data_IF_524880165673
#
_entry.id   IF_524880165673
#
_cell.length_a   1.000
_cell.length_b   1.000
_cell.length_c   1.000
_cell.angle_alpha   90.00
_cell.angle_beta   90.00
_cell.angle_gamma   90.00
#
_symmetry.space_group_name_H-M   'P 1'
#
loop_
_entity.id
_entity.type
_entity.pdbx_description
1 polymer ?
#
# COMPACT_ATOMS: atom_id res chain seq x y z
N UNK A 1 -9.04 7.79 9.40
CA UNK A 1 -9.38 6.99 10.16
C UNK A 1 -7.92 6.55 10.47
N UNK A 2 -7.38 5.93 11.38
CA UNK A 2 -6.38 4.96 11.86
C UNK A 2 -6.43 3.77 11.71
N UNK A 3 -5.85 2.90 10.56
CA UNK A 3 -5.56 1.51 10.31
C UNK A 3 -5.12 1.15 11.32
N UNK A 4 -5.74 -0.17 11.71
CA UNK A 4 -5.36 -0.84 12.70
C UNK A 4 -5.20 -2.22 12.08
N UNK A 5 -3.93 -2.66 12.67
CA UNK A 5 -3.24 -4.15 12.54
C UNK A 5 -3.39 -5.42 13.69
N UNK A 6 -3.33 -6.78 12.93
CA UNK A 6 -3.49 -7.25 11.94
C UNK A 6 -5.46 -6.63 11.69
N UNK A 7 -5.68 -6.28 10.88
CA UNK A 7 -7.32 -6.06 10.27
C UNK A 7 -7.68 -7.48 10.41
N UNK A 8 -9.46 -7.32 10.98
CA UNK A 8 -9.88 -8.40 10.71
C UNK A 8 -10.19 -8.82 9.26
N UNK A 9 -10.27 -10.89 9.37
CA UNK A 9 -10.85 -10.39 7.98
C UNK A 9 -11.91 -10.36 7.72
N UNK A 10 -12.14 -9.79 6.19
CA UNK A 10 -13.70 -9.37 5.46
C UNK A 10 -14.14 -11.39 4.41
N UNK A 11 -14.90 -10.90 3.97
CA UNK A 11 -15.45 -12.56 3.25
C UNK A 11 -15.44 -12.38 1.85
N UNK A 12 -14.76 -10.85 1.37
CA UNK A 12 -14.17 -10.33 -0.18
C UNK A 12 -13.18 -11.67 -0.60
N UNK A 13 -13.46 -11.89 -1.83
CA UNK A 13 -12.40 -12.58 -2.66
C UNK A 13 -11.11 -12.34 -2.73
N UNK A 14 -10.27 -13.27 -3.12
CA UNK A 14 -8.78 -12.68 -3.20
C UNK A 14 -8.43 -12.52 -4.57
N UNK A 15 -8.07 -11.57 -5.13
CA UNK A 15 -8.29 -11.23 -6.46
C UNK A 15 -7.11 -12.52 -7.01
N UNK A 16 -6.02 -12.50 -6.70
CA UNK A 16 -4.94 -13.68 -7.19
C UNK A 16 -4.90 -15.00 -6.96
N UNK A 17 -5.95 -15.09 -5.72
CA UNK A 17 -6.51 -16.24 -5.76
C UNK A 17 -5.24 -16.85 -4.03
N UNK A 18 -5.29 -17.94 -3.65
CA UNK A 18 -4.64 -18.79 -2.26
C UNK A 18 -3.75 -19.94 -3.31
N UNK A 19 -2.46 -19.85 -2.55
CA UNK A 19 -1.53 -21.05 -2.79
C UNK A 19 -2.04 -22.02 -1.82
N UNK A 20 -3.07 -22.13 -1.49
CA UNK A 20 -3.24 -23.12 -0.24
C UNK A 20 -4.33 -22.82 0.38
N UNK A 21 -4.86 -23.48 1.80
CA UNK A 21 -6.55 -23.37 1.88
C UNK A 21 -6.36 -21.96 3.24
N UNK A 22 -4.98 -21.54 3.43
CA UNK A 22 -4.81 -20.21 4.23
C UNK A 22 -3.87 -19.49 3.33
N UNK A 23 -4.25 -18.12 3.79
CA UNK A 23 -3.18 -17.00 3.20
C UNK A 23 -1.77 -17.29 3.97
N UNK A 24 -1.17 -16.94 3.80
CA UNK A 24 0.64 -17.04 4.28
C UNK A 24 1.43 -16.43 2.66
N UNK A 25 1.52 -16.40 1.78
CA UNK A 25 1.98 -15.23 0.84
C UNK A 25 1.70 -14.01 0.97
N UNK A 26 2.81 -13.33 0.78
CA UNK A 26 2.91 -11.55 0.89
C UNK A 26 2.21 -10.89 -0.01
N UNK A 27 1.08 -11.32 -0.70
CA UNK A 27 0.37 -10.74 -1.61
C UNK A 27 -0.95 -11.42 -1.12
N UNK A 28 -1.22 -12.36 -0.62
CA UNK A 28 -2.46 -12.77 0.13
C UNK A 28 -3.11 -12.43 1.26
N UNK A 29 -4.23 -11.52 0.96
CA UNK A 29 -4.62 -10.75 2.01
C UNK A 29 -4.85 -11.69 3.26
N UNK A 30 -4.66 -10.70 4.24
CA UNK A 30 -4.62 -11.50 5.79
C UNK A 30 -4.05 -12.36 5.77
N UNK A 31 -2.55 -12.66 5.44
CA UNK A 31 -1.71 -13.16 5.76
C UNK A 31 -0.86 -12.59 6.58
N UNK A 32 -0.18 -12.97 7.28
CA UNK A 32 0.95 -12.23 8.42
C UNK A 32 1.67 -11.46 7.79
N UNK A 33 2.18 -11.82 6.71
CA UNK A 33 3.41 -11.10 5.71
C UNK A 33 2.89 -10.05 4.85
N UNK A 34 1.39 -9.86 4.42
CA UNK A 34 0.41 -9.12 4.22
C UNK A 34 0.44 -7.99 5.20
N UNK A 35 -0.38 -8.27 6.13
CA UNK A 35 -0.34 -7.32 6.80
C UNK A 35 0.85 -6.60 8.15
N UNK A 36 2.05 -7.30 8.06
CA UNK A 36 2.44 -6.60 8.09
C UNK A 36 3.44 -5.24 6.88
N UNK A 37 3.53 -5.85 5.90
CA UNK A 37 3.67 -5.33 4.74
C UNK A 37 2.93 -3.93 4.40
N UNK A 38 1.62 -3.89 4.87
CA UNK A 38 0.35 -2.92 4.51
C UNK A 38 0.54 -2.19 5.73
N UNK A 39 0.92 -2.95 7.10
CA UNK A 39 1.18 -1.94 8.20
C UNK A 39 2.22 -0.74 8.09
N UNK A 40 3.54 -2.05 7.94
CA UNK A 40 4.91 -0.93 7.25
C UNK A 40 4.90 0.32 6.43
N UNK A 41 3.97 0.13 5.84
CA UNK A 41 3.59 0.82 4.57
C UNK A 41 2.97 2.35 4.95
N UNK A 42 1.96 1.74 5.96
CA UNK A 42 0.74 2.88 6.31
C UNK A 42 1.56 3.90 7.18
N UNK A 43 2.62 3.06 8.47
CA UNK A 43 3.51 3.75 8.95
C UNK A 43 4.08 4.90 8.50
N UNK A 44 4.50 4.38 7.45
CA UNK A 44 5.64 5.00 6.74
C UNK A 44 4.85 6.58 6.30
N UNK A 45 3.75 5.89 5.72
CA UNK A 45 2.98 7.05 4.61
C UNK A 45 2.58 8.18 6.10
N UNK A 46 2.22 7.87 7.16
CA UNK A 46 1.80 8.56 7.96
C UNK A 46 2.61 9.89 8.45
N UNK A 47 3.88 9.16 9.00
CA UNK A 47 5.28 9.53 9.23
C UNK A 47 5.89 10.55 7.64
N UNK A 48 5.19 10.56 7.31
CA UNK A 48 5.41 11.35 5.87
C UNK A 48 4.44 13.01 5.52
N UNK A 49 2.96 12.21 6.75
CA UNK A 49 1.99 13.37 6.34
C UNK A 49 1.23 12.73 5.53
N UNK A 50 1.06 11.82 4.69
CA UNK A 50 0.22 11.33 4.33
C UNK A 50 -1.12 10.47 4.97
N UNK A 51 -2.42 10.40 4.38
CA UNK A 51 -3.66 9.71 4.79
C UNK A 51 -4.01 8.86 3.72
N UNK A 52 -3.25 7.45 4.92
CA UNK A 52 -3.63 6.45 3.95
C UNK A 52 -5.03 5.56 4.20
N UNK A 53 -5.61 5.23 3.24
CA UNK A 53 -7.10 4.49 3.28
C UNK A 53 -6.73 2.93 2.22
N UNK A 54 -7.27 1.72 2.73
CA UNK A 54 -7.34 0.79 2.03
C UNK A 54 -8.94 0.42 0.91
N UNK A 55 -8.40 0.19 0.13
CA UNK A 55 -9.65 -0.46 -0.63
C UNK A 55 -9.49 -1.11 -1.63
N UNK A 56 -10.69 -1.63 -2.90
CA UNK A 56 -10.67 -2.43 -3.61
C UNK A 56 -10.69 -4.09 -3.08
N UNK A 57 -10.87 -4.37 -2.09
CA UNK A 57 -11.13 -5.67 -1.48
C UNK A 57 -12.09 -6.41 -2.62
N UNK A 58 -11.92 -7.61 -2.58
CA UNK A 58 -12.79 -8.70 -3.93
C UNK A 58 -12.64 -8.15 -5.05
N UNK A 59 -12.13 -6.73 -5.26
CA UNK A 59 -12.26 -6.69 -6.45
C UNK A 59 -10.99 -7.43 -7.62
N UNK A 60 -11.17 -7.41 -9.05
CA UNK A 60 -10.48 -7.67 -10.06
C UNK A 60 -9.16 -7.54 -9.76
N UNK A 61 -9.04 -6.25 -9.88
CA UNK A 61 -7.03 -6.19 -9.73
C UNK A 61 -7.04 -6.44 -7.88
N UNK A 62 -7.39 -6.68 -7.14
CA UNK A 62 -7.42 -6.69 -5.87
C UNK A 62 -7.10 -5.61 -4.87
N UNK A 63 -7.07 -5.14 -3.78
CA UNK A 63 -6.93 -3.92 -2.71
C UNK A 63 -5.32 -3.70 -2.58
N UNK A 64 -5.40 -2.22 -2.71
CA UNK A 64 -4.87 -1.61 -2.82
C UNK A 64 -4.84 -0.15 -1.46
N UNK A 65 -3.43 0.26 -1.43
CA UNK A 65 -3.31 1.63 -0.89
C UNK A 65 -3.54 2.36 -1.46
N UNK A 66 -4.39 3.52 -0.86
CA UNK A 66 -4.63 5.08 -1.47
C UNK A 66 -3.68 5.61 -1.15
N UNK A 67 -3.14 6.81 -0.31
CA UNK A 67 -2.90 7.88 0.57
C UNK A 67 -2.91 9.21 -0.15
N UNK A 68 -3.93 10.39 0.56
CA UNK A 68 -3.51 11.50 0.26
C UNK A 68 -2.54 12.27 1.17
N UNK A 69 -1.56 13.13 0.47
CA UNK A 69 -0.78 14.30 1.42
C UNK A 69 -0.92 15.34 1.60
N UNK A 70 -1.10 15.15 3.08
CA UNK A 70 -2.12 16.66 3.50
C UNK A 70 -1.33 17.32 3.37
N UNK A 71 -0.19 18.24 3.25
CA UNK A 71 0.34 19.34 2.50
C UNK A 71 0.11 19.56 1.18
N UNK A 72 0.14 18.68 0.14
CA UNK A 72 -0.91 18.78 -1.36
C UNK A 72 -1.44 17.71 -1.63
N UNK A 73 -2.95 18.26 -1.67
CA UNK A 73 -3.76 17.31 -2.11
C UNK A 73 -3.77 16.67 -3.15
N UNK A 74 -2.73 17.28 -3.91
CA UNK A 74 -2.58 16.99 -5.49
C UNK A 74 -1.78 15.76 -5.99
N UNK A 75 -1.19 15.18 -4.65
CA UNK A 75 0.07 14.12 -4.78
C UNK A 75 -0.79 12.82 -3.80
N UNK A 76 -1.35 12.07 -4.91
CA UNK A 76 -1.94 10.73 -4.35
C UNK A 76 -1.37 9.94 -4.25
N UNK A 77 -0.22 9.40 -3.48
CA UNK A 77 0.24 7.71 -3.61
C UNK A 77 -1.16 7.05 -3.55
N UNK A 78 -0.90 5.49 -4.56
CA UNK A 78 -1.30 4.62 -4.90
C UNK A 78 -0.75 3.55 -5.29
N UNK A 79 -0.84 2.34 -4.54
CA UNK A 79 0.11 1.27 -5.02
C UNK A 79 -1.13 -0.05 -4.59
N UNK A 80 -1.05 -1.25 -5.63
CA UNK A 80 -1.88 -3.12 -5.35
C UNK A 80 -1.11 -3.38 -4.32
N UNK A 81 -1.57 -3.92 -3.49
CA UNK A 81 -1.13 -4.89 -2.67
C UNK A 81 -1.08 -6.68 -2.94
N UNK A 82 -2.09 -6.75 -3.51
CA UNK A 82 -2.47 -8.42 -3.74
C UNK A 82 -1.54 -8.93 -5.13
N UNK A 83 -0.91 -7.95 -6.09
CA UNK A 83 -0.30 -8.03 -7.53
C UNK A 83 1.29 -8.89 -6.81
N UNK A 84 1.54 -9.66 -6.89
CA UNK A 84 2.83 -11.13 -6.96
C UNK A 84 3.75 -9.94 -7.31
N UNK A 85 4.03 -9.29 -8.11
CA UNK A 85 5.21 -8.71 -8.51
C UNK A 85 5.43 -7.61 -7.79
N UNK A 86 4.36 -6.77 -7.25
CA UNK A 86 4.30 -5.68 -6.53
C UNK A 86 4.88 -5.77 -5.10
N UNK A 87 3.96 -7.00 -4.69
CA UNK A 87 4.17 -7.12 -3.13
C UNK A 87 5.91 -7.45 -2.98
N UNK A 88 6.16 -8.12 -3.89
CA UNK A 88 7.80 -8.50 -3.88
C UNK A 88 8.41 -7.26 -3.78
N UNK A 89 8.09 -6.37 -4.41
CA UNK A 89 9.19 -4.87 -4.67
C UNK A 89 8.39 -4.59 -3.31
N UNK A 90 7.84 -3.91 -3.00
CA UNK A 90 7.68 -3.26 -1.59
C UNK A 90 8.45 -4.43 -0.33
N UNK A 91 8.26 -5.44 -0.26
CA UNK A 91 9.02 -6.07 0.59
C UNK A 91 10.38 -6.00 0.31
N UNK A 92 11.21 -5.70 -1.32
CA UNK A 92 12.86 -5.59 -1.08
C UNK A 92 13.02 -4.42 -0.52
N UNK A 93 11.99 -3.69 -0.20
CA UNK A 93 12.29 -1.96 0.15
C UNK A 93 12.83 -2.16 1.45
N UNK A 94 13.91 -2.26 2.32
CA UNK A 94 14.15 -2.47 3.41
C UNK A 94 14.76 -1.36 4.28
N UNK A 95 14.40 -1.05 5.77
CA UNK A 95 15.15 0.10 6.20
C UNK A 95 14.29 1.38 5.89
N UNK A 96 15.23 2.07 5.62
CA UNK A 96 14.80 3.42 4.74
C UNK A 96 14.31 3.54 3.66
N UNK A 97 14.95 2.53 2.61
CA UNK A 97 14.58 2.10 1.32
C UNK A 97 13.21 2.78 0.93
N UNK A 98 12.01 1.94 1.82
CA UNK A 98 10.78 2.45 1.75
C UNK A 98 10.33 3.72 1.10
N UNK A 99 10.82 4.30 2.97
CA UNK A 99 10.51 5.67 2.75
C UNK A 99 11.74 6.84 1.74
N UNK A 100 12.42 6.65 1.30
CA UNK A 100 13.43 7.50 0.16
C UNK A 100 12.65 6.86 -0.93
N UNK A 101 11.89 5.92 -1.16
CA UNK A 101 11.50 5.91 -2.55
C UNK A 101 9.90 6.55 -2.82
N UNK A 102 9.05 6.59 -1.35
CA UNK A 102 7.94 7.29 -1.40
C UNK A 102 8.27 8.87 -1.33
N UNK A 103 9.40 9.39 -0.78
CA UNK A 103 9.86 10.63 -1.02
C UNK A 103 10.41 11.07 -2.78
N UNK A 104 11.24 10.26 -3.03
CA UNK A 104 11.10 10.57 -4.71
C UNK A 104 10.45 10.86 -5.41
N UNK A 105 9.28 9.08 -5.51
CA UNK A 105 8.54 9.24 -6.63
C UNK A 105 6.94 9.48 -6.34
N UNK A 106 6.68 9.97 -5.18
CA UNK A 106 5.66 10.60 -4.96
C UNK A 106 5.54 12.41 -4.62
N UNK A 107 6.72 12.40 -3.50
CA UNK A 107 6.54 13.96 -3.33
C UNK A 107 7.72 14.79 -4.14
N UNK A 108 8.59 14.33 -4.28
CA UNK A 108 9.43 15.08 -5.42
C UNK A 108 9.18 15.68 -6.27
N UNK A 109 8.72 13.96 -7.65
CA UNK A 109 8.50 14.15 -8.42
C UNK A 109 7.01 14.99 -9.18
N UNK A 110 6.02 14.85 -8.28
CA UNK A 110 5.15 15.90 -8.34
C UNK A 110 5.39 17.62 -8.08
N UNK A 111 6.09 17.68 -7.80
CA UNK A 111 6.80 18.86 -6.87
C UNK A 111 7.56 19.98 -7.43
N UNK A 112 7.99 19.00 -8.80
CA UNK A 112 9.25 19.51 -10.06
C UNK A 112 7.82 19.36 -11.24
N UNK A 113 6.89 19.17 -11.13
CA UNK A 113 5.87 19.42 -12.39
C UNK A 113 5.40 20.97 -12.43
N UNK A 114 5.52 21.31 -13.59
CA UNK A 114 4.72 22.59 -13.58
C UNK A 114 3.27 22.66 -13.47
N UNK A 115 2.52 23.43 -12.88
CA UNK A 115 1.51 23.06 -12.75
C UNK A 115 0.53 22.99 -13.88
N UNK A 116 -0.72 21.97 -14.15
CA UNK A 116 -1.57 21.91 -15.10
C UNK A 116 -2.29 23.02 -15.61
N UNK A 117 -2.39 23.24 -16.92
CA UNK A 117 -2.75 24.26 -17.42
C UNK A 117 -4.23 24.87 -17.29
#
# INVERSE_FOLDING_TARGET
MTLTFPRPRDEEPFAWGLGGPEPVEIWERFSPAYEAQLQRIAQTLQALGFAPEVGGAGSEDGEYLRAEYQPDPRIVFFQHLEDPAEARFLQSLAGDALRDWIISDWIRSYQTQPPPP
#
